data_IF_583718340166
#
_entry.id   IF_583718340166
#
_cell.length_a   1.000
_cell.length_b   1.000
_cell.length_c   1.000
_cell.angle_alpha   90.00
_cell.angle_beta   90.00
_cell.angle_gamma   90.00
#
_symmetry.space_group_name_H-M   'P 1'
#
loop_
_entity.id
_entity.type
_entity.pdbx_description
1 polymer ?
#
# COMPACT_ATOMS: atom_id res chain seq x y z
N UNK A 1 63.23 -0.27 9.80
CA UNK A 1 61.94 0.65 9.96
C UNK A 1 61.06 0.59 10.93
N UNK A 2 61.45 1.19 11.99
CA UNK A 2 60.71 1.57 13.06
C UNK A 2 59.02 2.23 12.44
N UNK A 3 58.12 1.40 12.55
CA UNK A 3 56.68 2.27 12.19
C UNK A 3 55.96 2.52 14.01
N UNK A 4 56.29 3.76 13.65
CA UNK A 4 55.91 4.64 14.61
C UNK A 4 53.89 4.55 15.21
N UNK A 5 53.53 3.59 15.74
CA UNK A 5 52.03 3.33 15.58
C UNK A 5 51.16 4.48 16.25
N UNK A 6 52.10 5.56 16.93
CA UNK A 6 50.99 6.77 17.87
C UNK A 6 50.68 7.71 16.12
N UNK A 7 51.34 7.36 15.33
CA UNK A 7 50.79 8.31 13.74
C UNK A 7 50.26 8.01 12.68
N UNK A 8 49.27 6.64 13.36
CA UNK A 8 48.35 6.17 11.90
C UNK A 8 47.41 6.29 11.98
N UNK A 9 46.54 7.24 13.56
CA UNK A 9 45.52 7.99 13.25
C UNK A 9 45.15 9.10 12.58
N UNK A 10 46.61 9.64 12.40
CA UNK A 10 46.30 10.94 11.17
C UNK A 10 46.43 10.89 10.01
N UNK A 11 47.53 9.66 9.53
CA UNK A 11 47.52 9.64 8.09
C UNK A 11 46.84 7.68 7.75
N UNK A 12 45.77 7.56 7.44
CA UNK A 12 44.98 6.09 6.90
C UNK A 12 46.18 6.09 5.63
N UNK A 13 47.13 5.07 5.81
CA UNK A 13 47.66 4.95 4.55
C UNK A 13 46.99 3.71 3.81
N UNK A 14 45.89 3.52 3.75
CA UNK A 14 45.04 2.92 3.15
C UNK A 14 43.52 3.67 2.68
N UNK A 15 43.95 4.96 2.98
CA UNK A 15 42.44 5.96 1.96
C UNK A 15 41.34 5.31 1.89
N UNK A 16 41.00 4.89 3.07
CA UNK A 16 39.21 3.68 3.04
C UNK A 16 38.43 4.74 3.10
N UNK A 17 38.52 5.99 3.20
CA UNK A 17 37.53 7.22 3.30
C UNK A 17 37.59 7.16 1.89
N UNK A 18 37.08 7.77 0.77
CA UNK A 18 37.01 8.26 -0.23
C UNK A 18 36.31 9.61 0.22
N UNK A 19 37.12 10.62 0.47
CA UNK A 19 36.61 11.61 0.23
C UNK A 19 36.15 11.82 -0.84
N UNK A 20 34.87 12.55 -0.91
CA UNK A 20 34.31 12.99 -1.73
C UNK A 20 34.73 14.59 -2.57
N UNK A 21 35.21 14.13 -3.95
CA UNK A 21 35.58 15.13 -4.82
C UNK A 21 34.32 15.29 -5.54
N UNK A 22 34.00 17.00 -5.54
CA UNK A 22 33.15 17.62 -6.05
C UNK A 22 33.12 17.47 -7.49
N UNK A 23 31.68 17.68 -7.73
CA UNK A 23 31.47 17.94 -9.33
C UNK A 23 30.45 17.26 -10.50
N UNK A 24 30.56 16.17 -9.43
CA UNK A 24 29.62 14.78 -10.34
C UNK A 24 27.91 14.38 -9.67
N UNK A 25 26.97 14.28 -10.40
CA UNK A 25 26.08 14.00 -9.58
C UNK A 25 26.02 12.61 -9.44
N UNK A 26 26.89 12.26 -8.03
CA UNK A 26 26.59 10.63 -7.75
C UNK A 26 25.03 10.10 -7.13
N UNK A 27 24.81 10.11 -8.26
CA UNK A 27 23.36 8.86 -7.61
C UNK A 27 24.03 8.01 -6.31
N UNK A 28 23.65 8.38 -5.17
CA UNK A 28 23.74 7.49 -4.03
C UNK A 28 22.69 6.68 -4.16
N UNK A 29 23.36 4.71 -4.09
CA UNK A 29 21.89 4.25 -3.76
C UNK A 29 20.93 4.12 -3.11
N UNK A 30 21.15 4.99 -1.85
CA UNK A 30 20.77 5.39 -0.97
C UNK A 30 20.10 6.91 -0.53
N UNK A 31 20.33 7.61 -1.95
CA UNK A 31 19.53 8.57 -2.30
C UNK A 31 18.68 7.99 -3.47
N UNK A 32 17.10 8.05 -3.37
CA UNK A 32 16.02 7.30 -4.06
C UNK A 32 16.08 8.91 -5.10
N UNK A 33 16.36 8.82 -6.54
CA UNK A 33 16.03 9.56 -7.56
C UNK A 33 14.76 10.80 -7.00
N UNK A 34 14.89 11.80 -7.40
CA UNK A 34 13.84 12.87 -6.99
C UNK A 34 12.31 12.82 -7.60
N UNK A 35 11.85 11.41 -8.42
CA UNK A 35 10.72 10.65 -8.75
C UNK A 35 10.82 9.73 -7.67
N UNK A 36 10.95 9.98 -6.76
CA UNK A 36 10.28 9.19 -5.47
C UNK A 36 10.03 9.90 -4.16
N UNK A 37 10.49 11.21 -4.53
CA UNK A 37 9.93 12.14 -3.54
C UNK A 37 8.44 12.73 -3.62
N UNK A 38 7.79 12.06 -2.17
CA UNK A 38 6.36 12.27 -2.66
C UNK A 38 6.04 13.84 -2.77
N UNK A 39 4.58 13.46 -3.63
CA UNK A 39 4.76 15.57 -3.87
C UNK A 39 4.43 15.88 -2.18
N UNK A 40 5.21 17.33 -2.59
CA UNK A 40 4.82 18.05 -1.19
C UNK A 40 3.52 19.10 -1.40
N UNK A 41 2.90 18.41 -1.38
CA UNK A 41 1.03 18.79 -0.99
C UNK A 41 1.53 19.02 0.67
N UNK A 42 0.78 20.17 0.98
CA UNK A 42 0.98 20.64 2.71
C UNK A 42 0.05 20.13 3.25
N UNK A 43 0.75 19.01 4.19
CA UNK A 43 -0.37 17.96 5.04
C UNK A 43 -1.14 18.51 5.92
N UNK A 44 -2.67 18.42 4.91
CA UNK A 44 -3.90 18.93 5.76
C UNK A 44 -4.40 17.67 6.77
N UNK A 45 -4.70 18.71 7.24
CA UNK A 45 -4.92 17.91 8.84
C UNK A 45 -6.38 17.42 8.51
N UNK A 46 -6.83 15.42 9.20
CA UNK A 46 -8.29 15.06 9.21
C UNK A 46 -9.41 16.40 9.32
N UNK A 47 -9.02 17.09 10.66
CA UNK A 47 -10.04 18.23 11.62
C UNK A 47 -10.50 19.03 9.84
N UNK A 48 -9.58 19.17 9.22
CA UNK A 48 -9.54 20.84 8.09
C UNK A 48 -10.36 19.66 6.68
N UNK A 49 -10.46 17.99 7.04
CA UNK A 49 -11.13 17.89 5.25
C UNK A 49 -12.53 17.78 5.45
N UNK A 50 -12.86 17.48 3.96
CA UNK A 50 -14.59 17.60 4.36
C UNK A 50 -14.72 16.61 4.95
N UNK A 51 -16.61 16.71 5.21
CA UNK A 51 -16.85 15.10 5.95
C UNK A 51 -17.23 13.86 5.20
N UNK A 52 -17.29 14.28 3.96
CA UNK A 52 -17.26 12.98 2.99
C UNK A 52 -16.38 12.21 2.98
N UNK A 53 -14.86 12.79 2.75
CA UNK A 53 -13.70 12.21 2.98
C UNK A 53 -13.43 11.87 4.42
N UNK A 54 -13.54 12.65 5.91
CA UNK A 54 -13.43 12.06 6.68
C UNK A 54 -13.87 10.82 6.82
N UNK A 55 -15.32 10.25 6.30
CA UNK A 55 -16.44 9.46 6.40
C UNK A 55 -15.43 8.37 6.12
N UNK A 56 -14.72 8.47 4.29
CA UNK A 56 -13.82 7.28 4.04
C UNK A 56 -12.49 6.61 4.55
N UNK A 57 -11.89 7.89 5.21
CA UNK A 57 -10.64 7.67 6.34
C UNK A 57 -11.07 7.26 7.42
N UNK A 58 -12.26 7.22 8.22
CA UNK A 58 -12.49 6.52 8.91
C UNK A 58 -13.00 5.06 9.07
N UNK A 59 -13.79 4.60 7.13
CA UNK A 59 -13.42 3.19 7.21
C UNK A 59 -12.47 2.57 6.72
N UNK A 60 -11.37 3.43 6.13
CA UNK A 60 -9.81 3.00 6.76
C UNK A 60 -9.45 2.59 7.88
N UNK A 61 -9.64 3.22 8.86
CA UNK A 61 -9.56 3.02 10.26
C UNK A 61 -9.82 1.37 10.44
N UNK A 62 -11.07 0.89 10.34
CA UNK A 62 -11.75 -0.40 10.44
C UNK A 62 -11.44 -1.38 9.55
N UNK A 63 -10.63 -0.97 7.85
CA UNK A 63 -9.74 -1.83 7.39
C UNK A 63 -8.71 -2.47 7.66
N UNK A 64 -8.50 -1.10 8.49
CA UNK A 64 -6.61 -1.06 9.15
C UNK A 64 -6.74 -2.24 10.08
N UNK A 65 -7.69 -2.25 10.81
CA UNK A 65 -8.17 -3.28 12.28
C UNK A 65 -8.10 -4.63 11.25
N UNK A 66 -8.81 -5.07 10.64
CA UNK A 66 -9.31 -6.15 9.88
C UNK A 66 -8.23 -6.95 9.16
N UNK A 67 -6.97 -5.59 8.77
CA UNK A 67 -5.73 -6.13 8.19
C UNK A 67 -5.18 -6.78 9.43
N UNK A 68 -5.21 -6.16 10.14
CA UNK A 68 -4.02 -6.45 11.59
C UNK A 68 -4.42 -7.87 12.13
N UNK A 69 -5.78 -7.48 11.99
CA UNK A 69 -6.08 -8.81 13.08
C UNK A 69 -6.19 -10.57 11.76
N UNK A 70 -6.05 -10.41 10.46
CA UNK A 70 -5.88 -11.33 9.49
C UNK A 70 -4.23 -11.48 9.22
N UNK A 71 -2.87 -10.71 9.48
CA UNK A 71 -1.74 -10.42 9.86
C UNK A 71 -1.63 -12.12 10.76
N UNK A 72 -2.24 -11.45 12.31
CA UNK A 72 -2.19 -12.31 13.27
C UNK A 72 -2.86 -13.89 12.66
N UNK A 73 -3.78 -13.75 12.10
CA UNK A 73 -4.30 -14.98 11.68
C UNK A 73 -3.40 -15.93 10.83
N UNK A 74 -2.63 -15.33 9.58
CA UNK A 74 -1.70 -15.53 8.75
C UNK A 74 -0.17 -16.48 9.63
N UNK A 75 0.48 -15.31 10.11
CA UNK A 75 1.40 -15.79 11.65
C UNK A 75 0.75 -17.15 12.51
N UNK A 76 -0.30 -17.33 12.69
CA UNK A 76 -0.77 -18.38 13.80
C UNK A 76 -1.21 -19.40 12.99
N UNK A 77 -1.25 -19.23 11.44
CA UNK A 77 -1.50 -20.31 10.41
C UNK A 77 0.11 -20.98 10.01
N UNK A 78 0.84 -20.30 10.19
CA UNK A 78 2.54 -20.61 10.48
C UNK A 78 2.90 -21.51 11.28
N UNK A 79 2.22 -20.79 12.88
CA UNK A 79 3.06 -21.74 13.51
C UNK A 79 2.08 -22.63 14.00
N UNK A 80 0.82 -23.20 13.83
CA UNK A 80 -0.21 -24.19 14.29
C UNK A 80 -0.55 -24.73 13.07
N UNK A 81 -0.30 -24.09 11.91
CA UNK A 81 -1.35 -24.71 10.75
C UNK A 81 -3.19 -24.75 10.81
N UNK A 82 -3.28 -25.45 9.54
CA UNK A 82 -4.73 -25.36 9.66
C UNK A 82 -5.43 -25.82 11.12
N UNK A 83 -6.18 -24.75 11.77
CA UNK A 83 -6.92 -24.89 13.10
C UNK A 83 -8.28 -24.34 12.84
N UNK A 84 -9.29 -24.59 13.72
CA UNK A 84 -10.90 -23.99 13.49
C UNK A 84 -10.23 -22.24 13.68
N UNK A 85 -9.56 -22.11 14.47
CA UNK A 85 -9.51 -20.63 14.90
C UNK A 85 -9.11 -20.09 13.24
N UNK A 86 -7.79 -20.34 12.60
CA UNK A 86 -7.13 -19.91 11.46
C UNK A 86 -8.07 -20.20 10.11
N UNK A 87 -8.50 -21.51 10.18
CA UNK A 87 -10.24 -21.76 9.20
C UNK A 87 -10.81 -20.33 9.68
N UNK A 88 -11.52 -20.16 10.58
CA UNK A 88 -12.68 -19.16 10.76
C UNK A 88 -11.98 -17.39 10.35
N UNK A 89 -10.54 -17.13 10.88
CA UNK A 89 -9.95 -16.28 10.87
C UNK A 89 -9.73 -15.88 9.20
N UNK A 90 -9.34 -16.88 8.49
CA UNK A 90 -9.50 -17.01 6.69
C UNK A 90 -11.02 -16.47 6.65
N UNK A 91 -11.84 -17.31 6.57
CA UNK A 91 -13.04 -17.07 6.51
C UNK A 91 -13.81 -15.23 6.89
N UNK A 92 -13.58 -15.21 8.28
CA UNK A 92 -13.64 -13.64 8.47
C UNK A 92 -12.81 -12.48 7.72
N UNK A 93 -11.99 -12.77 7.09
CA UNK A 93 -11.31 -11.50 6.23
C UNK A 93 -11.90 -11.53 5.14
N UNK A 94 -11.78 -12.80 4.23
CA UNK A 94 -12.69 -12.84 2.95
C UNK A 94 -14.23 -11.99 3.32
N UNK A 95 -14.83 -12.15 3.90
CA UNK A 95 -16.08 -12.00 4.07
C UNK A 95 -16.16 -10.50 4.49
N UNK A 96 -15.21 -9.94 4.94
CA UNK A 96 -14.91 -8.41 5.30
C UNK A 96 -14.40 -8.17 4.06
N UNK A 97 -13.79 -8.29 3.29
CA UNK A 97 -12.90 -7.75 1.94
C UNK A 97 -14.54 -7.71 1.37
N UNK A 98 -14.99 -8.51 0.79
CA UNK A 98 -16.42 -9.17 0.13
C UNK A 98 -17.31 -7.83 0.09
N UNK A 99 -17.60 -7.75 1.49
CA UNK A 99 -18.77 -6.70 2.56
C UNK A 99 -18.14 -5.29 2.74
N UNK A 100 -17.22 -5.03 3.10
CA UNK A 100 -16.85 -4.08 3.39
C UNK A 100 -16.06 -3.08 2.21
N UNK A 101 -14.40 -4.24 1.97
CA UNK A 101 -13.34 -3.53 1.45
C UNK A 101 -14.23 -3.15 -0.15
N UNK A 102 -15.26 -3.76 -0.89
CA UNK A 102 -15.34 -3.97 -2.11
C UNK A 102 -16.12 -2.66 -2.04
N UNK A 103 -17.03 -2.72 -1.37
CA UNK A 103 -18.21 -1.20 -1.48
C UNK A 103 -17.56 -0.43 -0.67
N UNK A 104 -16.90 -0.19 0.15
CA UNK A 104 -15.89 0.94 0.05
C UNK A 104 -15.50 1.55 -0.81
N UNK A 105 -14.26 1.10 -2.06
CA UNK A 105 -13.71 1.27 -3.30
C UNK A 105 -14.47 1.23 -4.59
N UNK A 106 -16.18 0.62 -4.61
CA UNK A 106 -17.08 1.48 -5.10
C UNK A 106 -17.20 2.48 -4.89
N UNK A 107 -17.52 2.99 -3.78
CA UNK A 107 -17.79 4.27 -3.38
C UNK A 107 -16.85 5.66 -3.73
N UNK A 108 -15.84 4.86 -3.66
CA UNK A 108 -14.80 5.88 -4.42
C UNK A 108 -14.40 6.31 -5.53
N UNK A 109 -14.85 4.89 -6.34
CA UNK A 109 -14.94 4.95 -8.28
C UNK A 109 -15.73 5.53 -8.56
N UNK A 110 -17.36 5.45 -7.68
CA UNK A 110 -18.32 5.72 -8.47
C UNK A 110 -18.53 7.61 -7.93
N UNK A 111 -18.11 8.10 -6.93
CA UNK A 111 -18.17 8.96 -6.03
C UNK A 111 -17.12 10.17 -6.44
N UNK A 112 -15.82 10.17 -5.55
CA UNK A 112 -14.65 11.28 -5.30
C UNK A 112 -13.88 10.72 -6.36
N UNK A 113 -13.27 9.58 -7.04
CA UNK A 113 -12.29 9.46 -8.09
C UNK A 113 -12.91 9.44 -9.30
N UNK A 114 -14.40 9.60 -9.72
CA UNK A 114 -14.88 9.96 -10.42
C UNK A 114 -15.10 11.66 -11.07
N UNK A 115 -15.22 12.64 -10.00
CA UNK A 115 -15.35 13.67 -10.61
C UNK A 115 -14.08 14.11 -10.18
N UNK A 116 -12.80 13.49 -9.64
CA UNK A 116 -11.72 14.23 -9.42
C UNK A 116 -10.81 14.21 -10.65
N UNK A 117 -10.92 12.72 -11.19
CA UNK A 117 -10.24 11.90 -12.54
C UNK A 117 -10.70 13.24 -13.46
N UNK A 118 -11.41 13.60 -13.82
CA UNK A 118 -11.83 14.54 -14.65
C UNK A 118 -11.18 16.12 -14.31
N UNK A 119 -11.04 16.02 -13.30
CA UNK A 119 -10.24 17.78 -12.82
C UNK A 119 -8.95 17.00 -13.38
N UNK A 120 -8.37 16.21 -12.53
CA UNK A 120 -7.16 16.28 -13.13
C UNK A 120 -6.56 15.70 -14.34
N UNK A 121 -7.04 15.23 -15.40
CA UNK A 121 -7.04 15.20 -17.19
C UNK A 121 -7.50 16.55 -17.20
N UNK A 122 -8.32 17.69 -17.24
CA UNK A 122 -8.21 18.68 -17.36
C UNK A 122 -7.16 19.67 -17.11
N UNK A 123 -6.28 19.17 -16.09
CA UNK A 123 -5.39 19.72 -15.57
C UNK A 123 -3.77 19.44 -16.01
N UNK A 124 -4.48 18.47 -16.82
CA UNK A 124 -2.86 17.85 -17.51
C UNK A 124 -2.08 17.08 -16.37
N UNK A 125 -3.03 16.66 -15.30
CA UNK A 125 -1.48 16.40 -13.67
C UNK A 125 -1.42 15.08 -14.22
N UNK A 126 -0.61 14.12 -14.68
CA UNK A 126 -0.11 13.57 -14.78
C UNK A 126 0.87 12.77 -13.74
N UNK A 127 1.05 11.29 -13.77
CA UNK A 127 2.39 10.55 -13.24
C UNK A 127 3.36 10.59 -14.10
N UNK A 128 4.85 10.64 -13.73
CA UNK A 128 5.85 10.97 -14.75
C UNK A 128 5.88 9.63 -15.54
N UNK A 129 6.03 10.00 -16.37
CA UNK A 129 6.31 9.06 -18.10
C UNK A 129 4.74 8.32 -18.44
N UNK A 130 3.71 8.48 -17.71
CA UNK A 130 2.59 8.66 -18.11
C UNK A 130 1.45 8.96 -18.46
N UNK A 131 0.21 9.23 -19.32
CA UNK A 131 -0.65 10.15 -19.26
C UNK A 131 -1.60 9.36 -18.50
N UNK A 132 -1.37 8.96 -16.82
CA UNK A 132 -2.37 8.32 -16.15
C UNK A 132 -2.28 9.08 -14.89
N UNK A 133 -3.51 9.69 -14.09
CA UNK A 133 -3.63 10.54 -13.28
C UNK A 133 -3.49 9.49 -11.97
N UNK A 134 -3.48 10.29 -10.63
CA UNK A 134 -3.33 9.43 -9.64
C UNK A 134 -4.86 8.43 -8.98
N UNK A 135 -6.26 8.72 -9.34
CA UNK A 135 -7.06 8.08 -9.70
C UNK A 135 -6.83 6.60 -10.69
N UNK A 136 -6.05 7.00 -11.69
CA UNK A 136 -5.99 5.90 -12.89
C UNK A 136 -4.94 4.45 -11.86
N UNK A 137 -4.22 5.32 -11.17
CA UNK A 137 -3.36 3.96 -10.14
C UNK A 137 -4.27 3.34 -9.28
N UNK A 138 -5.25 3.79 -8.97
CA UNK A 138 -5.69 3.49 -7.44
C UNK A 138 -7.02 2.49 -7.87
N UNK A 139 -7.66 2.83 -9.19
CA UNK A 139 -8.49 1.97 -10.31
C UNK A 139 -7.66 0.76 -10.22
N UNK A 140 -6.48 1.26 -10.89
CA UNK A 140 -5.65 -0.24 -11.16
C UNK A 140 -5.06 -0.97 -9.74
N UNK A 141 -5.32 -0.41 -8.77
CA UNK A 141 -5.03 -1.02 -7.69
C UNK A 141 -5.90 -1.83 -6.98
N UNK A 142 -7.10 -1.05 -7.09
CA UNK A 142 -8.24 -1.93 -6.47
C UNK A 142 -8.98 -3.32 -7.37
N UNK A 143 -8.30 -2.69 -8.79
CA UNK A 143 -8.51 -4.75 -9.70
C UNK A 143 -7.17 -5.55 -9.30
N UNK A 144 -5.73 -4.90 -9.28
CA UNK A 144 -4.69 -5.96 -8.40
C UNK A 144 -5.59 -6.82 -7.10
N UNK A 145 -5.86 -5.48 -5.95
CA UNK A 145 -6.22 -6.37 -4.57
C UNK A 145 -7.66 -7.56 -4.91
N UNK A 146 -8.44 -7.11 -5.60
CA UNK A 146 -9.79 -8.24 -5.77
C UNK A 146 -9.17 -9.25 -6.61
N UNK A 147 -8.06 -9.81 -7.40
CA UNK A 147 -6.84 -10.31 -8.09
C UNK A 147 -6.84 -11.38 -6.87
N UNK A 148 -5.91 -10.53 -6.25
CA UNK A 148 -5.11 -11.08 -5.18
C UNK A 148 -5.98 -11.69 -4.14
N UNK A 149 -6.99 -11.57 -3.70
CA UNK A 149 -8.10 -11.60 -3.03
C UNK A 149 -8.89 -12.81 -3.83
N UNK A 150 -9.03 -13.00 -4.90
CA UNK A 150 -9.42 -14.42 -5.61
C UNK A 150 -8.85 -14.97 -5.32
N UNK A 151 -7.23 -15.03 -5.62
CA UNK A 151 -6.23 -16.20 -6.33
C UNK A 151 -5.92 -16.56 -4.52
N UNK A 152 -5.97 -15.99 -3.65
CA UNK A 152 -5.68 -16.26 -2.47
C UNK A 152 -6.73 -17.36 -1.58
N UNK A 153 -8.09 -16.30 -1.77
CA UNK A 153 -9.03 -17.45 -1.38
C UNK A 153 -9.14 -18.86 -1.78
N UNK A 154 -8.90 -18.79 -3.24
CA UNK A 154 -8.77 -19.91 -4.18
C UNK A 154 -7.86 -21.14 -3.52
N UNK A 155 -6.72 -20.11 -3.64
CA UNK A 155 -5.63 -21.22 -3.17
C UNK A 155 -5.91 -22.30 -1.70
N UNK A 156 -6.41 -20.88 -0.59
CA UNK A 156 -6.64 -21.64 0.34
C UNK A 156 -7.56 -22.80 0.33
N UNK A 157 -8.74 -22.49 -0.45
CA UNK A 157 -10.37 -23.47 -1.16
C UNK A 157 -9.69 -25.16 -1.00
N UNK A 158 -8.31 -24.78 -2.16
CA UNK A 158 -7.45 -25.90 -2.59
C UNK A 158 -6.78 -26.70 -1.63
N UNK A 159 -5.97 -26.27 -0.63
CA UNK A 159 -5.06 -26.50 0.45
C UNK A 159 -5.68 -28.05 0.58
N UNK A 160 -7.24 -27.60 1.19
CA UNK A 160 -8.03 -28.24 2.54
C UNK A 160 -9.01 -29.57 1.14
N UNK A 161 -8.40 -29.71 -0.08
CA UNK A 161 -8.86 -30.49 -1.22
C UNK A 161 -8.10 -31.21 -2.06
N UNK A 162 -6.95 -31.10 -1.53
CA UNK A 162 -5.77 -31.95 -2.30
C UNK A 162 -5.00 -32.90 -1.56
N UNK A 163 -4.96 -34.53 -2.04
CA UNK A 163 -4.86 -35.33 -1.34
C UNK A 163 -3.46 -35.77 -1.10
N UNK A 164 -2.32 -35.00 -1.98
CA UNK A 164 -0.57 -35.13 -1.74
C UNK A 164 -0.93 -33.80 -0.85
N UNK A 165 -0.15 -34.60 0.13
CA UNK A 165 0.45 -33.45 0.91
C UNK A 165 1.21 -33.19 1.00
N UNK A 166 2.66 -33.23 -0.23
CA UNK A 166 3.32 -32.38 -0.68
C UNK A 166 3.01 -30.76 -1.47
N UNK A 167 2.13 -31.79 -2.45
CA UNK A 167 1.31 -30.33 -3.30
C UNK A 167 0.50 -29.42 -2.39
N UNK A 168 -0.03 -29.70 -1.46
CA UNK A 168 -0.85 -29.28 -0.81
C UNK A 168 -0.02 -28.34 0.39
N UNK A 169 0.93 -28.73 0.39
CA UNK A 169 2.42 -27.68 1.26
C UNK A 169 2.88 -26.33 0.54
N UNK A 170 3.15 -26.58 -1.29
CA UNK A 170 3.42 -25.99 -2.02
C UNK A 170 2.12 -25.15 -2.10
N UNK A 171 0.69 -25.06 -2.37
CA UNK A 171 -0.28 -24.74 -2.66
C UNK A 171 -0.58 -23.52 -1.41
N UNK A 172 -0.45 -24.48 -0.09
CA UNK A 172 -0.45 -23.62 0.97
C UNK A 172 0.64 -22.25 1.13
N UNK A 173 1.95 -22.72 0.67
CA UNK A 173 2.86 -21.80 0.66
C UNK A 173 2.83 -20.40 -0.44
N UNK A 174 2.13 -21.02 -1.43
CA UNK A 174 1.60 -19.82 -2.40
C UNK A 174 0.14 -19.12 -2.11
N UNK A 175 -0.81 -19.61 -1.36
CA UNK A 175 -1.46 -19.15 -0.77
C UNK A 175 -1.13 -17.66 0.28
N UNK A 176 -0.58 -18.03 0.77
CA UNK A 176 0.03 -16.98 2.15
C UNK A 176 1.62 -16.05 1.47
N UNK A 177 2.02 -16.41 0.03
CA UNK A 177 2.82 -15.32 -0.10
C UNK A 177 1.70 -14.25 -0.83
N UNK A 178 0.56 -14.57 -1.54
CA UNK A 178 -0.52 -13.85 -2.27
C UNK A 178 -1.17 -13.40 -1.18
N UNK A 179 -1.73 -13.73 -0.29
CA UNK A 179 -1.84 -12.91 0.90
C UNK A 179 -1.28 -11.69 1.18
N UNK A 180 0.13 -12.22 1.62
CA UNK A 180 0.83 -10.48 2.60
C UNK A 180 1.16 -9.72 1.09
N UNK A 181 0.98 -10.24 0.04
CA UNK A 181 1.19 -9.06 -1.60
C UNK A 181 -0.26 -8.30 -1.37
N UNK A 182 -1.44 -8.89 -0.89
CA UNK A 182 -2.74 -8.62 -0.88
C UNK A 182 -2.62 -7.53 0.91
N UNK A 183 -1.90 -7.92 1.31
CA UNK A 183 -2.14 -7.26 2.79
C UNK A 183 -1.26 -5.82 2.52
N UNK A 184 -0.25 -6.00 2.15
CA UNK A 184 0.99 -5.29 1.83
C UNK A 184 0.11 -3.81 0.59
N UNK A 185 -0.41 -4.45 -0.42
CA UNK A 185 -1.02 -4.12 -1.60
C UNK A 185 -2.05 -3.22 -0.29
N UNK A 186 -2.92 -3.76 0.10
CA UNK A 186 -3.94 -2.92 0.98
C UNK A 186 -3.59 -1.84 2.12
N UNK A 187 -2.53 -1.96 2.73
CA UNK A 187 -1.69 -1.27 3.49
C UNK A 187 -1.04 0.27 2.80
N UNK A 188 -0.34 0.22 1.63
CA UNK A 188 -0.20 1.03 0.46
C UNK A 188 -1.36 2.16 0.05
N UNK A 189 -2.06 0.94 -0.23
CA UNK A 189 -3.03 1.77 -1.03
C UNK A 189 -4.03 2.36 0.04
N UNK A 190 -4.42 2.29 1.36
CA UNK A 190 -5.03 3.11 1.89
C UNK A 190 -4.01 4.50 2.38
N UNK A 191 -2.77 3.83 2.97
CA UNK A 191 -1.81 5.57 3.28
C UNK A 191 -1.77 6.18 1.64
N UNK A 192 -1.71 5.91 0.32
CA UNK A 192 -1.70 6.80 -0.78
C UNK A 192 -3.24 7.06 -0.50
N UNK A 193 -3.89 7.00 -0.36
CA UNK A 193 -5.68 7.48 -0.23
C UNK A 193 -5.40 8.73 0.78
N UNK A 194 -5.43 8.27 2.00
CA UNK A 194 -5.20 8.57 3.02
C UNK A 194 -4.47 10.48 2.72
N UNK A 195 -2.95 10.54 2.35
CA UNK A 195 -1.76 11.46 2.52
C UNK A 195 -1.68 11.89 1.09
N UNK A 196 -2.36 11.32 0.18
CA UNK A 196 -2.24 12.31 -1.13
C UNK A 196 -3.47 11.79 -2.03
N UNK A 197 -4.29 11.27 -2.38
CA UNK A 197 -5.37 11.17 -2.95
C UNK A 197 -6.94 12.19 -2.55
N UNK A 198 -6.76 11.86 -1.41
CA UNK A 198 -7.84 12.82 -0.38
C UNK A 198 -7.25 14.12 -0.31
N UNK A 199 -6.31 14.44 -0.14
CA UNK A 199 -5.79 15.98 0.75
C UNK A 199 -6.12 16.52 -1.35
N UNK A 200 -5.55 16.00 -1.88
CA UNK A 200 -6.09 16.45 -3.59
C UNK A 200 -7.63 16.59 -3.55
N UNK A 201 -8.28 15.29 -3.46
CA UNK A 201 -9.65 15.49 -3.90
C UNK A 201 -10.33 17.20 -2.91
N UNK A 202 -9.83 17.14 -1.90
CA UNK A 202 -10.29 18.04 -0.73
C UNK A 202 -9.85 19.61 -1.18
N UNK A 203 -8.63 19.89 -2.04
CA UNK A 203 -8.46 20.54 -2.92
C UNK A 203 -8.71 21.25 -4.00
N UNK A 204 -9.49 20.29 -4.65
CA UNK A 204 -9.60 20.00 -6.35
C UNK A 204 -10.70 20.49 -5.91
N UNK A 205 -12.15 19.38 -5.34
CA UNK A 205 -13.41 19.58 -5.45
C UNK A 205 -13.62 20.30 -4.59
N UNK A 206 -15.34 21.01 -5.08
CA UNK A 206 -15.92 21.86 -4.46
C UNK A 206 -16.33 21.60 -3.74
N UNK A 207 -16.57 21.82 -1.85
CA UNK A 207 -17.86 21.83 -0.94
C UNK A 207 -19.08 21.18 -1.91
N UNK A 208 -19.70 22.05 -2.72
CA UNK A 208 -20.99 21.66 -3.03
C UNK A 208 -21.05 20.64 -3.85
N UNK A 209 -20.03 20.70 -4.54
CA UNK A 209 -19.53 18.79 -5.33
C UNK A 209 -19.72 17.87 -4.28
N UNK A 210 -18.45 18.02 -3.03
CA UNK A 210 -18.96 17.03 -2.21
C UNK A 210 -20.12 16.84 -1.37
N UNK A 211 -20.89 17.83 -1.24
CA UNK A 211 -21.77 18.04 -0.28
C UNK A 211 -23.06 17.32 -1.12
N UNK A 212 -23.12 16.98 -2.17
CA UNK A 212 -23.78 16.26 -3.29
C UNK A 212 -23.59 14.58 -3.13
N UNK A 213 -22.33 14.32 -2.80
CA UNK A 213 -22.10 12.56 -2.96
C UNK A 213 -22.51 12.15 -1.32
N UNK A 214 -22.89 12.37 -0.36
CA UNK A 214 -23.24 12.39 0.98
C UNK A 214 -24.76 11.19 0.57
N UNK A 215 -24.34 10.42 0.12
CA UNK A 215 -25.47 9.07 0.17
C UNK A 215 -24.54 8.00 1.11
#
# INVERSE_FOLDING_TARGET
MNLDLKNLNKQDPLKRMVERQNETEEFSPMDPPDAFKPPTLDEMKYEEMHPVIQSLMDEHKVCNEAISDFENILNALHSDGFSKNTLEGINNFFSFFDESIIEHNRKEDNTIFAELNIILHSKEEFSTGTEKTVVDLMEDDHTKMLQLAAISFNLFGLVTRIPDEGSGMVILDLAVEQTKALIEMLKLHIFREDNVVFPIANNYLSNEVMDVMKD
#
